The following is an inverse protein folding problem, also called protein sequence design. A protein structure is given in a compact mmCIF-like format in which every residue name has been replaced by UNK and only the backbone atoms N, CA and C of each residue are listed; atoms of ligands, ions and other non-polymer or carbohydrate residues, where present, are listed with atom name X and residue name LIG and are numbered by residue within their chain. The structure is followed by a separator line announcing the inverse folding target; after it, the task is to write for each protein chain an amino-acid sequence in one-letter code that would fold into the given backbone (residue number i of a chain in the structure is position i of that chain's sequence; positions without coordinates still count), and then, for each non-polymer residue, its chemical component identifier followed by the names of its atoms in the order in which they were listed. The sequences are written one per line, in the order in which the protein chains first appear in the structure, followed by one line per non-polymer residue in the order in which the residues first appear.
data_IF_952292332086
#
_entry.id   IF_952292332086
#
_cell.length_a   1.000
_cell.length_b   1.000
_cell.length_c   1.000
_cell.angle_alpha   90.00
_cell.angle_beta   90.00
_cell.angle_gamma   90.00
#
_symmetry.space_group_name_H-M   'P 1'
#
loop_
_entity.id
_entity.type
_entity.pdbx_description
1 polymer ?
#
# COMPACT_ATOMS: atom_id res chain seq x y z
N UNK A 1 -49.94 38.35 -21.23
CA UNK A 1 -49.68 37.85 -20.27
C UNK A 1 -49.52 36.49 -20.17
N UNK A 2 -50.31 35.89 -21.68
CA UNK A 2 -49.44 33.72 -21.55
C UNK A 2 -48.31 33.76 -21.86
N UNK A 3 -47.85 34.88 -22.44
CA UNK A 3 -46.28 34.58 -22.69
C UNK A 3 -44.99 34.86 -21.15
N UNK A 4 -45.51 35.31 -20.85
CA UNK A 4 -45.50 35.53 -18.74
C UNK A 4 -45.31 34.53 -18.07
N UNK A 5 -46.50 34.01 -18.07
CA UNK A 5 -46.77 32.88 -17.42
C UNK A 5 -46.40 31.62 -17.84
N UNK A 6 -46.17 31.45 -19.55
CA UNK A 6 -45.20 30.03 -19.52
C UNK A 6 -43.67 30.47 -19.39
N UNK A 7 -43.43 31.51 -19.58
CA UNK A 7 -41.71 31.73 -18.65
C UNK A 7 -41.68 31.50 -17.70
N UNK A 8 -43.12 31.73 -16.37
CA UNK A 8 -42.79 31.94 -15.03
C UNK A 8 -42.77 30.11 -14.78
N UNK A 9 -43.51 29.52 -15.60
CA UNK A 9 -43.91 28.40 -15.41
C UNK A 9 -42.66 26.99 -15.22
N UNK A 10 -41.66 27.19 -16.95
CA UNK A 10 -40.31 26.76 -17.44
C UNK A 10 -39.50 27.21 -16.49
N UNK A 11 -39.54 28.55 -15.42
CA UNK A 11 -38.17 29.02 -14.68
C UNK A 11 -38.46 27.87 -13.42
N UNK A 12 -39.78 27.55 -13.46
CA UNK A 12 -40.13 27.14 -11.50
C UNK A 12 -39.93 25.65 -11.91
N UNK A 13 -39.54 25.16 -13.00
CA UNK A 13 -39.68 23.60 -13.62
C UNK A 13 -37.92 23.21 -14.08
N UNK A 14 -37.35 24.31 -14.03
CA UNK A 14 -35.85 24.37 -13.97
C UNK A 14 -35.54 24.19 -12.28
N UNK A 15 -35.65 25.17 -11.80
CA UNK A 15 -35.90 25.30 -10.24
C UNK A 15 -35.88 24.20 -9.60
N UNK A 16 -36.86 23.39 -9.99
CA UNK A 16 -37.59 22.27 -9.24
C UNK A 16 -36.21 21.07 -9.94
N UNK A 17 -36.18 21.00 -11.16
CA UNK A 17 -35.14 20.27 -11.71
C UNK A 17 -34.02 20.45 -10.88
N UNK A 18 -33.24 21.20 -11.14
CA UNK A 18 -32.30 22.17 -10.06
C UNK A 18 -32.71 21.69 -8.63
N UNK A 19 -33.03 21.74 -8.25
CA UNK A 19 -33.20 21.24 -6.01
C UNK A 19 -32.80 19.52 -6.44
N UNK A 20 -33.75 18.90 -7.28
CA UNK A 20 -33.79 17.57 -7.21
C UNK A 20 -32.81 16.86 -7.87
N UNK A 21 -31.43 17.48 -8.46
CA UNK A 21 -30.33 17.35 -8.75
C UNK A 21 -29.10 17.53 -7.72
N UNK A 22 -30.01 18.38 -6.25
CA UNK A 22 -28.85 18.12 -4.99
C UNK A 22 -29.38 17.05 -3.90
N UNK A 23 -29.87 16.53 -4.67
CA UNK A 23 -30.50 14.92 -3.70
C UNK A 23 -28.68 14.40 -3.29
N UNK A 24 -28.30 15.04 -2.40
CA UNK A 24 -26.18 14.54 -1.99
C UNK A 24 -26.17 13.54 -2.08
N UNK A 25 -25.52 13.16 -2.90
CA UNK A 25 -24.23 12.10 -2.79
C UNK A 25 -24.25 11.25 -0.94
N UNK A 26 -25.19 10.93 -0.53
CA UNK A 26 -24.95 10.52 1.29
C UNK A 26 -23.85 9.84 0.84
N UNK A 27 -22.41 10.13 1.62
CA UNK A 27 -21.72 9.40 1.54
C UNK A 27 -21.96 8.00 2.53
N UNK A 28 -21.83 6.72 1.88
CA UNK A 28 -22.30 5.80 2.73
C UNK A 28 -21.45 5.27 4.11
N UNK A 29 -22.17 5.42 4.99
CA UNK A 29 -21.45 5.25 6.65
C UNK A 29 -20.88 3.68 6.52
N UNK A 30 -19.80 3.70 7.10
CA UNK A 30 -19.53 2.14 7.70
C UNK A 30 -19.87 2.23 9.21
N UNK A 31 -20.46 1.23 9.97
CA UNK A 31 -19.73 1.29 11.16
C UNK A 31 -18.83 0.59 11.53
N UNK A 32 -18.03 -0.06 12.55
CA UNK A 32 -16.99 -0.28 12.77
C UNK A 32 -16.37 -0.38 14.76
N UNK A 33 -16.73 -1.34 15.14
CA UNK A 33 -16.95 -1.62 16.24
C UNK A 33 -15.98 -2.68 16.82
N UNK A 34 -15.37 -3.02 18.37
CA UNK A 34 -15.01 -3.99 18.40
C UNK A 34 -13.76 -3.84 19.81
N UNK A 35 -13.35 -5.15 19.69
CA UNK A 35 -12.52 -5.76 21.20
C UNK A 35 -11.19 -6.09 20.91
N UNK A 36 -9.99 -5.16 21.49
CA UNK A 36 -8.78 -5.02 21.35
C UNK A 36 -7.96 -5.01 22.97
N UNK A 37 -7.96 -6.22 23.37
CA UNK A 37 -7.20 -6.45 24.64
C UNK A 37 -6.24 -5.73 25.23
N UNK A 38 -5.46 -6.23 24.37
CA UNK A 38 -4.14 -6.38 24.41
C UNK A 38 -3.33 -4.47 24.25
N UNK A 39 -4.38 -3.68 23.97
CA UNK A 39 -4.15 -2.40 23.61
C UNK A 39 -4.80 -1.13 24.18
N UNK A 40 -5.51 -1.56 25.51
CA UNK A 40 -5.95 -0.83 26.35
C UNK A 40 -5.63 0.77 26.81
N UNK A 41 -6.08 1.65 26.64
CA UNK A 41 -6.15 2.81 26.55
C UNK A 41 -5.10 3.26 25.21
N UNK A 42 -4.80 2.60 24.09
CA UNK A 42 -3.77 3.07 22.94
C UNK A 42 -4.97 3.64 21.79
N UNK A 43 -4.13 3.98 21.04
CA UNK A 43 -5.32 4.08 19.83
C UNK A 43 -4.96 3.19 18.48
N UNK A 44 -6.46 2.78 18.37
CA UNK A 44 -6.68 1.86 16.72
C UNK A 44 -7.37 3.15 16.28
N UNK A 45 -6.04 3.02 14.76
CA UNK A 45 -6.33 3.58 13.67
C UNK A 45 -6.28 2.61 12.13
N UNK A 46 -7.39 3.40 11.17
CA UNK A 46 -7.82 3.25 10.28
C UNK A 46 -7.41 3.93 9.19
N UNK A 47 -6.68 3.24 8.04
CA UNK A 47 -6.13 3.94 7.21
C UNK A 47 -6.95 3.30 5.84
N UNK A 48 -7.13 4.12 4.69
CA UNK A 48 -7.54 4.04 3.37
C UNK A 48 -6.23 3.89 2.40
N UNK A 49 -5.95 2.68 1.59
CA UNK A 49 -4.89 2.18 0.76
C UNK A 49 -5.26 3.47 -0.37
N UNK A 50 -4.53 4.87 -1.08
CA UNK A 50 -4.95 5.38 -2.12
C UNK A 50 -4.81 4.61 -2.96
N UNK A 51 -3.68 4.24 -3.40
CA UNK A 51 -3.35 3.20 -4.51
C UNK A 51 -2.58 2.14 -4.39
N UNK A 52 -2.50 1.02 -5.27
CA UNK A 52 -1.56 -0.54 -4.81
C UNK A 52 -0.34 -0.51 -5.48
N UNK A 53 -0.23 1.12 -6.11
CA UNK A 53 1.37 0.47 -7.06
C UNK A 53 2.14 1.46 -5.64
N UNK A 54 1.70 3.16 -4.97
CA UNK A 54 2.55 3.62 -4.11
C UNK A 54 2.18 2.88 -2.43
N UNK A 55 1.10 2.36 -2.74
CA UNK A 55 0.94 1.70 -1.06
C UNK A 55 0.25 2.87 -0.09
N UNK A 56 0.56 4.09 -0.63
CA UNK A 56 -0.05 5.31 0.36
C UNK A 56 -1.11 5.10 1.08
N UNK A 57 -1.07 5.16 2.34
CA UNK A 57 -1.93 5.11 3.66
C UNK A 57 -2.05 6.70 3.58
N UNK A 58 -3.67 6.85 4.07
CA UNK A 58 -4.52 8.00 4.11
C UNK A 58 -4.92 7.60 5.50
N UNK A 59 -4.90 8.24 6.66
CA UNK A 59 -5.35 7.96 7.65
C UNK A 59 -7.27 8.14 7.93
N UNK A 60 -8.02 7.39 7.68
CA UNK A 60 -9.85 7.76 7.36
C UNK A 60 -10.56 7.46 8.63
N UNK A 61 -10.11 7.08 10.00
CA UNK A 61 -10.45 7.70 11.31
C UNK A 61 -9.63 6.67 12.36
N UNK A 62 -9.97 7.03 13.94
CA UNK A 62 -9.30 6.28 14.66
C UNK A 62 -10.78 6.69 15.63
N UNK A 63 -10.07 5.48 17.13
CA UNK A 63 -10.73 5.44 18.10
C UNK A 63 -9.51 5.28 19.45
N UNK A 64 -10.01 5.60 20.46
CA UNK A 64 -8.96 5.10 21.42
C UNK A 64 -9.90 3.64 22.59
N UNK A 65 -9.53 2.76 22.31
CA UNK A 65 -9.38 1.64 23.49
C UNK A 65 -9.84 1.97 24.79
N UNK A 66 -10.96 1.75 24.94
CA UNK A 66 -11.84 1.70 26.54
C UNK A 66 -11.00 0.78 27.47
N UNK A 67 -10.81 0.80 28.99
CA UNK A 67 -11.14 0.36 29.61
C UNK A 67 -11.34 -0.97 29.69
N UNK A 68 -12.81 -1.45 29.45
CA UNK A 68 -13.03 -2.80 28.88
C UNK A 68 -13.02 -3.27 27.65
N UNK A 69 -11.93 -3.06 26.92
CA UNK A 69 -10.61 -3.55 25.39
C UNK A 69 -11.99 -2.89 24.41
N UNK A 70 -12.86 -2.34 24.74
CA UNK A 70 -14.29 -1.84 23.31
C UNK A 70 -13.58 -0.51 22.18
N UNK A 71 -14.14 -0.79 21.26
CA UNK A 71 -13.79 0.62 20.33
C UNK A 71 -14.80 0.89 19.96
N UNK A 72 -15.19 1.82 19.08
CA UNK A 72 -16.25 1.95 17.96
C UNK A 72 -16.11 3.46 17.47
N UNK A 73 -16.18 3.13 16.20
CA UNK A 73 -16.14 4.49 15.13
C UNK A 73 -17.00 3.87 13.78
N UNK A 74 -17.43 5.44 12.72
CA UNK A 74 -18.04 5.60 11.94
C UNK A 74 -16.77 6.08 10.85
N UNK A 75 -16.53 5.51 9.52
CA UNK A 75 -16.27 5.84 8.41
C UNK A 75 -17.01 6.03 7.05
N UNK A 76 -16.55 7.06 6.11
CA UNK A 76 -17.44 6.91 4.85
C UNK A 76 -16.98 5.97 3.94
N UNK A 77 -17.82 5.13 3.23
CA UNK A 77 -17.38 4.37 2.08
C UNK A 77 -18.37 3.70 1.51
N UNK A 78 -17.69 4.79 -0.08
CA UNK A 78 -18.86 4.67 -1.55
C UNK A 78 -18.82 3.51 -2.15
N UNK A 79 -17.35 2.33 -2.11
CA UNK A 79 -17.07 1.46 -2.57
C UNK A 79 -16.28 0.25 -1.66
N UNK A 80 -16.57 -0.88 -2.35
CA UNK A 80 -15.61 -1.96 -1.23
C UNK A 80 -14.20 -1.73 -1.58
N UNK A 81 -13.46 -1.84 -0.59
CA UNK A 81 -12.18 -1.18 -0.03
C UNK A 81 -11.47 -2.32 0.66
N UNK A 82 -10.23 -2.34 0.36
CA UNK A 82 -9.16 -3.01 1.94
C UNK A 82 -8.83 -2.15 2.71
N UNK A 83 -9.16 -1.78 4.11
CA UNK A 83 -8.70 -0.71 4.58
C UNK A 83 -7.29 -1.61 5.60
N UNK A 84 -6.63 -0.72 5.92
CA UNK A 84 -5.58 -1.10 7.32
C UNK A 84 -5.53 -0.87 8.34
N UNK A 85 -5.79 -1.69 9.47
CA UNK A 85 -6.25 -1.21 10.55
C UNK A 85 -5.06 -1.35 11.71
N UNK A 86 -4.59 -0.38 12.36
CA UNK A 86 -3.20 -0.15 13.17
C UNK A 86 -3.32 -0.01 14.42
N UNK A 87 -2.76 -0.93 15.34
CA UNK A 87 -2.82 -0.24 16.74
C UNK A 87 -1.47 -0.88 17.42
N UNK A 88 -0.63 0.62 17.96
CA UNK A 88 0.86 0.27 17.94
C UNK A 88 1.99 -0.41 16.58
N UNK A 89 2.65 -1.32 16.65
CA UNK A 89 3.22 -1.33 15.38
C UNK A 89 2.19 -2.87 14.99
N UNK A 90 1.55 -3.40 15.33
CA UNK A 90 0.71 -3.90 14.30
C UNK A 90 -0.38 -3.47 13.57
N UNK A 91 -0.59 -4.47 12.81
CA UNK A 91 -1.25 -4.20 11.59
C UNK A 91 -2.42 -5.20 10.84
N UNK A 92 -3.81 -5.18 10.63
CA UNK A 92 -4.67 -6.24 10.05
C UNK A 92 -5.55 -5.56 9.06
N UNK A 93 -5.71 -6.24 8.23
CA UNK A 93 -6.40 -6.17 7.08
C UNK A 93 -7.80 -6.77 7.15
N UNK A 94 -9.07 -5.48 6.67
CA UNK A 94 -10.36 -6.28 6.68
C UNK A 94 -10.75 -5.26 5.31
N UNK A 95 -12.28 -5.96 4.65
CA UNK A 95 -12.71 -5.35 3.80
C UNK A 95 -13.97 -4.55 3.96
N UNK A 96 -13.87 -3.04 3.95
CA UNK A 96 -15.52 -2.30 4.21
C UNK A 96 -15.82 -2.41 2.97
N UNK A 97 -17.46 -2.62 2.76
CA UNK A 97 -18.39 -2.10 1.65
C UNK A 97 -19.37 -1.37 1.89
N UNK A 98 -20.06 -0.33 1.26
CA UNK A 98 -20.70 0.84 1.60
C UNK A 98 -22.07 -0.05 2.21
N UNK A 99 -22.43 1.03 3.80
CA UNK A 99 -23.84 0.34 4.65
C UNK A 99 -23.26 -0.72 5.64
N UNK A 100 -21.93 -1.06 5.62
CA UNK A 100 -21.73 -2.49 6.61
C UNK A 100 -21.68 -1.67 7.89
N UNK A 101 -21.19 -3.36 8.99
CA UNK A 101 -21.61 -3.00 10.39
C UNK A 101 -20.97 -3.87 10.47
N UNK A 102 -19.55 -3.98 11.03
CA UNK A 102 -18.75 -4.92 11.51
C UNK A 102 -18.06 -4.65 12.98
N UNK A 103 -17.83 -5.65 13.76
CA UNK A 103 -17.41 -6.60 14.98
C UNK A 103 -16.62 -7.14 14.91
N UNK A 104 -15.62 -6.28 14.60
CA UNK A 104 -13.89 -7.09 14.64
C UNK A 104 -13.46 -7.64 16.54
N UNK A 105 -12.45 -8.20 16.18
CA UNK A 105 -11.60 -8.46 17.53
C UNK A 105 -10.05 -8.29 16.94
N UNK A 106 -9.17 -7.03 17.46
CA UNK A 106 -7.70 -6.82 16.99
C UNK A 106 -7.08 -7.61 17.72
N UNK A 107 -6.35 -8.79 17.04
CA UNK A 107 -5.53 -9.36 18.34
C UNK A 107 -4.20 -8.94 18.83
N UNK A 108 -3.44 -9.79 19.57
CA UNK A 108 -1.77 -9.44 19.79
C UNK A 108 -1.32 -9.70 18.94
N UNK A 109 0.13 -9.43 18.55
CA UNK A 109 0.98 -9.78 17.17
C UNK A 109 1.65 -11.47 18.38
N UNK A 110 1.78 -12.21 17.83
CA UNK A 110 2.48 -13.26 18.04
C UNK A 110 4.09 -13.09 18.57
N UNK A 111 4.28 -13.01 19.71
CA UNK A 111 5.51 -13.37 19.53
C UNK A 111 6.92 -13.60 19.73
N UNK A 112 6.23 -14.72 18.67
CA UNK A 112 7.30 -15.70 18.33
C UNK A 112 8.40 -15.00 16.94
N UNK A 113 7.10 -13.85 15.76
CA UNK A 113 7.91 -13.51 14.97
C UNK A 113 8.50 -12.34 15.51
N UNK A 114 9.68 -11.94 14.33
CA UNK A 114 10.26 -10.77 14.14
C UNK A 114 9.23 -9.35 14.19
N UNK A 115 10.00 -8.08 15.06
CA UNK A 115 9.45 -7.10 14.72
C UNK A 115 9.77 -6.46 13.43
N UNK A 116 8.99 -6.29 12.37
CA UNK A 116 8.83 -5.52 11.11
C UNK A 116 8.83 -3.85 10.90
N UNK A 117 9.68 -3.09 10.54
CA UNK A 117 9.68 -1.86 10.42
C UNK A 117 8.11 -1.03 9.76
N UNK A 118 7.81 -2.39 9.26
CA UNK A 118 6.38 -2.01 8.38
C UNK A 118 5.68 -2.15 9.08
N UNK A 119 5.51 -2.80 10.51
CA UNK A 119 4.49 -3.19 10.90
C UNK A 119 4.33 -4.72 10.95
N UNK A 120 3.65 -5.52 12.21
CA UNK A 120 3.98 -6.85 11.77
C UNK A 120 2.43 -7.17 11.99
N UNK A 121 2.02 -8.38 10.58
CA UNK A 121 0.41 -8.39 10.12
C UNK A 121 -0.13 -9.16 11.59
N UNK A 122 -1.18 -9.18 11.92
CA UNK A 122 -2.25 -9.62 12.26
C UNK A 122 -3.47 -9.82 11.63
N UNK A 123 -3.80 -11.55 12.06
CA UNK A 123 -5.20 -11.53 11.32
C UNK A 123 -6.18 -11.05 12.77
N UNK A 124 -7.13 -10.53 11.65
CA UNK A 124 -8.32 -9.63 12.48
C UNK A 124 -9.36 -10.52 12.29
N UNK A 125 -9.96 -10.48 13.57
CA UNK A 125 -11.22 -11.85 14.06
C UNK A 125 -12.07 -10.88 13.62
N UNK A 126 -13.74 -11.55 13.29
CA UNK A 126 -14.69 -11.14 13.23
C UNK A 126 -15.33 -11.77 14.31
N UNK A 127 -16.23 -10.78 14.81
CA UNK A 127 -17.40 -11.32 16.35
C UNK A 127 -18.47 -12.08 16.04
N UNK A 128 -18.85 -11.49 14.74
CA UNK A 128 -20.17 -11.68 13.94
C UNK A 128 -19.68 -10.91 12.46
N UNK A 129 -20.10 -11.69 11.39
CA UNK A 129 -20.18 -11.60 9.98
C UNK A 129 -21.40 -11.97 9.08
N UNK A 130 -21.67 -10.85 8.59
CA UNK A 130 -22.88 -11.47 7.42
C UNK A 130 -22.24 -12.58 6.62
N UNK A 131 -23.11 -13.57 6.36
CA UNK A 131 -23.00 -14.72 5.01
C UNK A 131 -22.73 -13.51 3.56
N UNK A 132 -23.42 -12.74 3.42
CA UNK A 132 -23.66 -12.09 2.27
C UNK A 132 -22.32 -10.68 2.99
N UNK A 133 -21.59 -10.85 3.53
CA UNK A 133 -20.27 -9.71 3.49
C UNK A 133 -19.02 -9.80 2.70
N UNK A 134 -18.50 -9.29 2.01
CA UNK A 134 -17.32 -9.39 1.44
C UNK A 134 -16.18 -10.30 2.06
N UNK A 135 -15.91 -9.79 3.38
CA UNK A 135 -15.05 -10.70 4.18
C UNK A 135 -15.41 -11.93 4.16
N UNK A 136 -17.15 -12.14 4.70
CA UNK A 136 -16.98 -13.61 4.99
C UNK A 136 -16.74 -14.89 3.78
N UNK A 137 -16.90 -14.14 2.46
CA UNK A 137 -16.95 -14.31 1.17
C UNK A 137 -15.81 -14.62 0.85
N UNK A 138 -14.99 -13.98 1.10
CA UNK A 138 -13.18 -13.84 1.17
C UNK A 138 -12.58 -15.06 2.15
N UNK A 139 -12.83 -15.18 2.72
CA UNK A 139 -12.65 -15.75 4.15
C UNK A 139 -13.07 -16.82 3.55
N UNK A 140 -14.41 -17.37 3.19
CA UNK A 140 -14.62 -18.61 2.83
C UNK A 140 -13.82 -19.47 1.51
N UNK A 141 -13.45 -18.25 0.58
CA UNK A 141 -12.64 -18.61 -0.40
C UNK A 141 -11.10 -18.93 -0.24
N UNK A 142 -10.52 -18.18 0.66
CA UNK A 142 -9.57 -18.39 1.48
C UNK A 142 -9.06 -19.89 2.02
N UNK A 143 -9.87 -20.37 2.88
CA UNK A 143 -9.67 -21.71 2.93
C UNK A 143 -9.67 -22.96 2.32
N UNK A 144 -10.32 -22.53 1.09
CA UNK A 144 -10.24 -23.30 -0.12
C UNK A 144 -8.75 -23.10 -0.50
N UNK A 145 -8.47 -22.29 -1.03
CA UNK A 145 -6.59 -22.07 -1.92
C UNK A 145 -5.57 -22.34 -0.41
N UNK A 146 -6.23 -22.63 1.25
CA UNK A 146 -5.37 -23.22 1.78
C UNK A 146 -5.12 -24.34 2.24
N UNK A 147 -6.62 -24.83 1.67
CA UNK A 147 -6.61 -26.60 1.05
C UNK A 147 -5.98 -26.86 0.23
N UNK A 148 -5.96 -26.27 -1.16
CA UNK A 148 -5.31 -26.60 -1.97
C UNK A 148 -3.98 -26.76 -1.84
N UNK A 149 -3.15 -25.37 -1.27
CA UNK A 149 -2.13 -25.22 -1.46
C UNK A 149 -1.39 -26.49 -0.55
N UNK A 150 -1.58 -26.35 1.25
CA UNK A 150 -1.78 -27.47 2.04
C UNK A 150 -1.73 -29.41 1.14
N UNK A 151 -3.07 -29.19 0.31
CA UNK A 151 -2.81 -30.65 -0.23
C UNK A 151 -2.15 -30.96 -1.16
N UNK A 152 -1.74 -29.82 -1.76
CA UNK A 152 -0.88 -30.31 -2.94
C UNK A 152 0.82 -29.74 -2.80
N UNK A 153 1.23 -29.51 -1.32
CA UNK A 153 2.89 -29.05 -1.11
C UNK A 153 3.33 -30.89 -0.99
N UNK A 154 3.07 -31.95 -1.38
CA UNK A 154 4.04 -33.16 -1.55
C UNK A 154 3.64 -33.48 -2.78
N UNK A 155 2.91 -32.45 -3.58
CA UNK A 155 3.31 -33.07 -5.04
C UNK A 155 4.36 -32.06 -5.82
N UNK A 156 4.52 -30.95 -4.96
CA UNK A 156 5.38 -29.84 -5.22
C UNK A 156 7.06 -30.20 -4.89
N UNK A 157 7.18 -30.60 -3.90
CA UNK A 157 8.43 -31.44 -3.50
C UNK A 157 8.88 -32.83 -4.28
N UNK A 158 7.95 -33.27 -4.60
CA UNK A 158 8.32 -34.61 -5.80
C UNK A 158 8.60 -33.85 -6.76
N UNK A 159 8.14 -32.41 -7.35
CA UNK A 159 8.19 -31.86 -8.70
C UNK A 159 7.16 -32.53 -9.35
N UNK A 160 5.45 -33.24 -9.25
CA UNK A 160 5.01 -33.85 -9.54
C UNK A 160 3.91 -32.80 -10.14
N UNK A 161 4.35 -32.40 -11.80
CA UNK A 161 3.70 -31.51 -12.35
C UNK A 161 2.56 -31.92 -12.86
N UNK A 162 2.56 -33.23 -13.20
CA UNK A 162 1.17 -33.62 -13.84
C UNK A 162 -0.22 -33.73 -12.63
N UNK A 163 0.39 -34.14 -12.02
CA UNK A 163 -0.46 -34.48 -10.55
C UNK A 163 -0.85 -33.14 -9.78
N UNK A 164 0.01 -32.23 -9.70
CA UNK A 164 -0.54 -30.89 -9.56
C UNK A 164 -1.56 -30.05 -10.72
N UNK A 165 -1.28 -29.90 -11.67
CA UNK A 165 -2.39 -29.70 -12.96
C UNK A 165 -3.83 -30.20 -12.44
N UNK A 166 -3.98 -31.39 -12.60
CA UNK A 166 -5.03 -31.99 -12.39
C UNK A 166 -5.55 -31.56 -11.28
N UNK A 167 -5.00 -31.31 -9.87
CA UNK A 167 -5.06 -31.17 -8.96
C UNK A 167 -5.74 -29.21 -8.60
N UNK A 168 -5.28 -28.58 -9.52
CA UNK A 168 -4.93 -27.59 -9.77
C UNK A 168 -6.48 -27.03 -10.75
N UNK A 169 -6.70 -28.04 -11.87
CA UNK A 169 -8.29 -27.88 -12.59
C UNK A 169 -9.17 -28.63 -11.72
N UNK A 170 -9.10 -29.51 -10.93
CA UNK A 170 -10.13 -29.56 -10.14
C UNK A 170 -10.88 -28.29 -9.18
N UNK A 171 -9.30 -27.74 -8.11
CA UNK A 171 -9.66 -26.73 -7.26
C UNK A 171 -10.68 -25.62 -8.31
N UNK A 172 -9.91 -25.16 -9.28
CA UNK A 172 -10.50 -24.23 -11.04
C UNK A 172 -12.04 -24.60 -10.24
N UNK A 173 -12.62 -25.94 -10.94
CA UNK A 173 -13.71 -26.03 -11.00
C UNK A 173 -14.70 -26.10 -10.01
N UNK A 174 -14.06 -26.47 -9.08
CA UNK A 174 -14.73 -26.32 -7.27
C UNK A 174 -15.06 -24.87 -7.39
N UNK A 175 -14.30 -23.99 -7.34
CA UNK A 175 -14.29 -22.55 -7.23
C UNK A 175 -15.31 -22.05 -7.89
N UNK A 176 -15.13 -22.39 -9.46
CA UNK A 176 -15.96 -21.63 -10.47
C UNK A 176 -17.44 -21.72 -10.17
N UNK A 177 -17.73 -23.40 -10.25
CA UNK A 177 -19.20 -23.79 -9.39
C UNK A 177 -19.38 -22.95 -8.28
N UNK A 178 -18.96 -23.01 -7.13
CA UNK A 178 -19.08 -22.18 -5.78
C UNK A 178 -19.72 -20.38 -5.41
N UNK A 179 -18.79 -20.25 -6.83
CA UNK A 179 -19.16 -18.86 -6.79
C UNK A 179 -19.65 -17.79 -8.47
N UNK A 180 -19.68 -18.87 -8.86
CA UNK A 180 -20.58 -18.38 -10.48
C UNK A 180 -21.71 -17.55 -10.27
N UNK A 181 -22.56 -18.77 -9.31
CA UNK A 181 -23.65 -18.10 -8.96
C UNK A 181 -24.43 -16.73 -7.91
N UNK A 182 -22.93 -16.33 -7.79
CA UNK A 182 -23.59 -15.63 -6.48
C UNK A 182 -23.81 -13.75 -7.92
N UNK A 183 -25.06 -13.67 -7.27
CA UNK A 183 -25.39 -12.22 -7.86
C UNK A 183 -25.69 -11.24 -6.95
N UNK A 184 -25.02 -10.99 -5.61
CA UNK A 184 -25.12 -10.28 -4.84
C UNK A 184 -24.45 -8.99 -5.10
N UNK A 185 -24.58 -8.26 -4.62
CA UNK A 185 -23.82 -6.36 -4.65
C UNK A 185 -22.72 -6.24 -5.34
N UNK A 186 -22.13 -7.20 -4.21
CA UNK A 186 -20.21 -7.58 -3.93
C UNK A 186 -19.91 -8.74 -4.94
N UNK A 187 -21.22 -9.50 -5.71
CA UNK A 187 -20.08 -10.45 -6.81
C UNK A 187 -18.98 -10.21 -7.34
N UNK A 188 -19.37 -8.84 -8.13
CA UNK A 188 -18.55 -8.49 -9.17
C UNK A 188 -17.20 -8.35 -8.67
N UNK A 189 -16.90 -7.84 -7.48
CA UNK A 189 -15.60 -7.61 -7.03
C UNK A 189 -14.95 -9.12 -6.20
N UNK A 190 -15.86 -9.61 -5.67
CA UNK A 190 -15.44 -11.22 -5.91
C UNK A 190 -15.37 -12.13 -6.28
N UNK A 191 -15.85 -12.00 -7.91
CA UNK A 191 -15.38 -12.39 -8.98
C UNK A 191 -14.29 -12.01 -9.69
N UNK A 192 -13.56 -10.92 -9.75
CA UNK A 192 -12.57 -10.25 -9.88
C UNK A 192 -11.34 -10.83 -8.76
N UNK A 193 -11.53 -10.38 -7.10
CA UNK A 193 -10.34 -10.91 -6.77
C UNK A 193 -10.37 -12.63 -6.71
N UNK A 194 -11.47 -13.64 -7.14
CA UNK A 194 -10.93 -14.94 -7.31
C UNK A 194 -10.31 -15.51 -8.59
N UNK A 195 -11.12 -14.25 -9.54
CA UNK A 195 -9.96 -14.67 -10.75
C UNK A 195 -8.72 -14.34 -11.08
N UNK A 196 -8.42 -13.01 -10.10
CA UNK A 196 -6.38 -12.38 -10.26
C UNK A 196 -6.20 -13.46 -9.22
N UNK A 197 -6.51 -13.50 -8.09
CA UNK A 197 -5.75 -14.57 -7.19
C UNK A 197 -5.57 -15.92 -7.66
N UNK A 198 -6.38 -16.74 -8.45
CA UNK A 198 -6.09 -18.21 -9.06
C UNK A 198 -5.34 -17.97 -10.41
N UNK A 199 -5.43 -16.65 -10.83
CA UNK A 199 -4.03 -16.22 -11.69
C UNK A 199 -2.79 -15.94 -11.17
N UNK A 200 -2.67 -15.45 -10.28
CA UNK A 200 -1.43 -15.42 -9.41
C UNK A 200 -0.70 -16.77 -8.95
N UNK A 201 -1.58 -17.47 -8.36
CA UNK A 201 -1.40 -19.08 -7.94
C UNK A 201 -0.97 -19.99 -9.43
N UNK A 202 -1.56 -19.33 -10.69
CA UNK A 202 -0.78 -20.16 -11.80
C UNK A 202 0.46 -20.07 -11.85
N UNK A 203 1.09 -18.67 -11.13
CA UNK A 203 2.21 -18.55 -11.63
C UNK A 203 3.35 -18.66 -10.53
N UNK A 204 2.79 -19.32 -9.44
CA UNK A 204 3.57 -19.74 -8.33
C UNK A 204 4.74 -21.31 -8.48
N UNK A 205 4.05 -21.99 -9.23
CA UNK A 205 4.61 -23.55 -9.49
C UNK A 205 4.88 -23.62 -11.02
N UNK A 206 5.20 -22.54 -12.31
CA UNK A 206 5.57 -22.39 -13.46
C UNK A 206 4.91 -23.43 -14.25
N UNK A 207 3.48 -23.81 -13.59
CA UNK A 207 2.46 -24.73 -14.58
C UNK A 207 1.79 -24.15 -15.48
N UNK A 208 2.30 -22.39 -16.08
CA UNK A 208 1.69 -21.85 -16.44
C UNK A 208 1.30 -22.50 -17.82
N UNK A 209 0.08 -22.89 -18.11
CA UNK A 209 -0.16 -23.62 -19.50
C UNK A 209 -0.08 -22.74 -20.31
N UNK A 210 -0.13 -20.96 -19.90
CA UNK A 210 -0.26 -19.76 -21.10
C UNK A 210 1.30 -19.19 -20.81
N UNK A 211 1.63 -18.72 -22.10
CA UNK A 211 2.82 -17.73 -21.74
C UNK A 211 2.49 -16.62 -21.68
N UNK A 212 3.43 -15.44 -21.99
CA UNK A 212 2.50 -13.88 -21.15
C UNK A 212 1.83 -13.23 -22.13
N UNK A 213 1.48 -13.39 -23.51
CA UNK A 213 0.63 -12.97 -24.32
C UNK A 213 -0.52 -13.57 -24.16
N UNK A 214 -0.75 -15.27 -23.84
CA UNK A 214 -1.81 -15.75 -23.40
C UNK A 214 -2.71 -15.54 -22.06
N UNK A 215 -1.92 -15.16 -21.20
CA UNK A 215 -2.03 -14.41 -20.10
C UNK A 215 -2.46 -13.51 -20.07
N UNK A 216 -2.38 -12.07 -21.06
CA UNK A 216 -2.60 -11.06 -21.05
C UNK A 216 -3.87 -10.71 -21.89
N UNK A 217 -4.10 -11.98 -23.01
CA UNK A 217 -5.65 -11.99 -23.54
C UNK A 217 -6.52 -12.69 -22.75
N UNK A 218 -6.49 -13.41 -21.62
CA UNK A 218 -7.24 -14.26 -21.05
C UNK A 218 -7.36 -13.06 -19.63
N UNK A 219 -6.34 -12.45 -19.00
CA UNK A 219 -7.17 -11.98 -17.92
C UNK A 219 -6.88 -10.42 -17.85
N UNK A 220 -6.71 -9.93 -19.00
CA UNK A 220 -6.38 -8.35 -19.28
C UNK A 220 -7.09 -7.98 -19.94
N UNK A 221 -7.04 -8.27 -21.16
CA UNK A 221 -7.39 -7.71 -22.76
C UNK A 221 -9.02 -6.82 -22.64
N UNK A 222 -9.46 -7.57 -22.00
CA UNK A 222 -10.90 -7.26 -22.14
C UNK A 222 -11.43 -6.54 -20.77
N UNK A 223 -10.70 -6.69 -19.83
CA UNK A 223 -11.14 -6.58 -18.37
C UNK A 223 -11.14 -4.71 -18.17
N UNK A 224 -12.33 -4.26 -17.16
CA UNK A 224 -12.06 -3.10 -17.05
C UNK A 224 -10.65 -2.88 -15.62
N UNK A 225 -10.01 -2.06 -15.68
CA UNK A 225 -9.57 -1.74 -14.60
C UNK A 225 -10.15 -1.45 -13.20
N UNK A 226 -9.55 -2.45 -12.25
CA UNK A 226 -10.34 -2.54 -10.86
C UNK A 226 -9.30 -1.92 -10.02
N UNK A 227 -9.08 -0.70 -9.94
CA UNK A 227 -8.80 0.40 -9.17
C UNK A 227 -8.53 -0.37 -7.63
N UNK A 228 -9.56 -0.76 -7.07
CA UNK A 228 -9.80 -0.80 -5.88
C UNK A 228 -10.33 -2.34 -5.35
N UNK A 229 -9.62 -2.82 -6.54
CA UNK A 229 -9.63 -4.75 -6.25
C UNK A 229 -7.83 -4.95 -6.05
N UNK A 230 -6.99 -5.11 -4.67
CA UNK A 230 -6.06 -5.72 -4.16
C UNK A 230 -4.95 -6.47 -5.12
N UNK A 231 -6.40 -7.67 -5.14
CA UNK A 231 -5.62 -8.73 -5.93
C UNK A 231 -5.66 -8.63 -7.54
N UNK A 232 -6.42 -7.82 -7.77
CA UNK A 232 -6.27 -7.53 -9.41
C UNK A 232 -4.82 -6.24 -9.65
N UNK A 233 -4.79 -5.19 -8.59
CA UNK A 233 -3.10 -4.67 -8.85
C UNK A 233 -2.49 -5.13 -8.45
N UNK A 234 -2.18 -6.09 -7.71
CA UNK A 234 -1.31 -7.09 -7.31
C UNK A 234 -0.99 -7.83 -8.39
N UNK A 235 -1.51 -8.22 -9.31
CA UNK A 235 -1.64 -8.99 -10.27
C UNK A 235 -1.02 -8.25 -12.00
N UNK A 236 -1.74 -6.83 -11.68
CA UNK A 236 -1.14 -6.13 -12.65
C UNK A 236 -0.01 -5.80 -12.94
N UNK A 237 0.69 -5.25 -11.86
CA UNK A 237 1.59 -4.76 -11.29
C UNK A 237 2.60 -5.70 -11.09
N UNK A 238 2.75 -7.07 -10.74
CA UNK A 238 3.73 -8.06 -11.15
C UNK A 238 3.41 -8.18 -12.45
N UNK A 239 2.58 -8.36 -13.21
CA UNK A 239 2.35 -8.69 -14.34
C UNK A 239 3.57 -7.88 -15.23
N UNK A 240 3.22 -6.54 -15.23
CA UNK A 240 4.07 -5.28 -16.03
C UNK A 240 5.20 -5.57 -15.40
N UNK A 241 5.72 -5.66 -14.15
CA UNK A 241 7.06 -5.37 -13.17
C UNK A 241 8.09 -5.46 -14.40
N UNK A 242 9.17 -4.67 -14.54
CA UNK A 242 10.44 -4.22 -15.17
C UNK A 242 10.46 -4.59 -16.46
N UNK A 243 9.18 -3.85 -16.99
CA UNK A 243 8.25 -3.83 -18.32
C UNK A 243 10.21 -3.39 -19.23
N UNK A 244 10.38 -2.51 -19.41
CA UNK A 244 11.54 -1.96 -19.65
C UNK A 244 12.70 -2.46 -20.27
N UNK A 245 13.39 -3.42 -19.30
CA UNK A 245 14.16 -4.51 -19.99
C UNK A 245 13.39 -5.80 -20.86
N UNK A 246 12.01 -5.70 -20.98
CA UNK A 246 11.41 -6.44 -21.87
C UNK A 246 10.58 -5.94 -23.14
N UNK A 247 10.91 -4.45 -23.38
CA UNK A 247 10.77 -4.17 -24.49
C UNK A 247 11.99 -4.79 -25.77
N UNK A 248 11.36 -4.56 -26.97
CA UNK A 248 12.08 -4.22 -28.39
C UNK A 248 13.20 -3.43 -28.36
N UNK A 249 14.46 -3.47 -29.00
CA UNK A 249 14.87 -2.57 -29.01
C UNK A 249 14.94 -1.69 -29.57
N UNK A 250 14.38 -1.07 -30.35
CA UNK A 250 13.43 -0.27 -31.39
C UNK A 250 12.20 0.75 -30.27
N UNK A 251 11.81 -0.13 -29.59
CA UNK A 251 10.16 0.26 -28.43
C UNK A 251 11.32 1.07 -27.35
N UNK A 252 12.51 0.19 -26.90
CA UNK A 252 13.19 0.76 -25.94
C UNK A 252 13.99 2.09 -25.99
N UNK A 253 14.61 2.32 -27.00
CA UNK A 253 14.89 3.49 -27.69
C UNK A 253 14.16 4.68 -27.72
N UNK A 254 12.82 4.36 -28.32
CA UNK A 254 11.53 5.39 -28.27
C UNK A 254 11.06 5.66 -27.06
N UNK A 255 11.24 5.29 -26.02
CA UNK A 255 10.92 5.03 -24.70
C UNK A 255 12.11 6.05 -24.08
N UNK A 256 12.94 5.43 -24.69
CA UNK A 256 14.24 5.89 -24.06
C UNK A 256 14.66 7.68 -24.26
N UNK A 257 14.35 8.13 -25.83
CA UNK A 257 14.18 8.93 -26.38
C UNK A 257 12.62 10.09 -25.83
N UNK A 258 11.84 9.05 -25.63
CA UNK A 258 10.53 9.93 -24.82
C UNK A 258 11.02 10.67 -23.41
N UNK A 259 11.78 9.94 -22.30
CA UNK A 259 12.21 10.21 -21.45
C UNK A 259 13.37 12.02 -21.85
N UNK A 260 14.56 11.67 -22.36
CA UNK A 260 15.47 12.59 -22.86
C UNK A 260 14.69 13.92 -23.05
N UNK A 261 13.07 13.81 -23.85
CA UNK A 261 12.69 15.01 -24.33
C UNK A 261 11.21 15.49 -23.33
N UNK A 262 11.73 14.92 -22.03
CA UNK A 262 10.66 14.76 -21.12
C UNK A 262 9.45 14.86 -21.73
N UNK A 263 8.74 13.73 -22.60
CA UNK A 263 7.07 13.92 -23.02
C UNK A 263 6.35 12.92 -22.95
N UNK A 264 6.19 12.80 -22.16
CA UNK A 264 4.55 11.72 -21.98
C UNK A 264 3.69 11.19 -22.99
N UNK A 265 3.96 11.77 -24.01
CA UNK A 265 3.36 11.21 -24.94
C UNK A 265 3.81 10.35 -26.26
N UNK A 266 5.23 11.12 -26.11
CA UNK A 266 6.25 10.09 -27.13
C UNK A 266 6.46 9.00 -25.62
N UNK A 267 6.66 8.92 -25.05
CA UNK A 267 6.59 7.50 -24.02
C UNK A 267 5.27 6.93 -24.18
N UNK A 268 4.47 7.30 -24.40
CA UNK A 268 3.13 6.64 -23.83
C UNK A 268 3.05 6.07 -25.22
N UNK A 269 3.16 6.79 -26.41
CA UNK A 269 3.57 5.58 -27.59
C UNK A 269 4.67 4.81 -28.23
N UNK A 270 5.86 5.25 -27.53
CA UNK A 270 6.80 3.90 -26.94
C UNK A 270 5.75 2.78 -26.86
N UNK A 271 5.46 2.43 -24.98
CA UNK A 271 5.05 1.78 -24.69
C UNK A 271 3.59 1.34 -25.38
N UNK A 272 2.77 2.11 -26.54
CA UNK A 272 2.08 1.45 -26.86
C UNK A 272 2.21 0.42 -28.49
N UNK A 273 3.89 0.52 -28.54
CA UNK A 273 4.18 -0.51 -29.48
C UNK A 273 3.83 -1.95 -29.03
N UNK A 274 3.44 -1.91 -27.23
CA UNK A 274 3.53 -3.09 -27.04
C UNK A 274 2.39 -4.04 -27.14
N UNK A 275 2.01 -5.42 -27.21
CA UNK A 275 0.81 -5.85 -27.91
C UNK A 275 -0.29 -5.46 -26.39
N UNK A 276 0.78 -6.14 -25.52
CA UNK A 276 0.05 -6.08 -24.01
C UNK A 276 -0.39 -4.83 -23.55
N UNK A 277 -0.33 -3.79 -24.43
CA UNK A 277 -0.37 -2.20 -23.43
C UNK A 277 -0.99 -1.46 -24.69
N UNK A 278 -2.36 -2.13 -25.03
CA UNK A 278 -2.86 -1.33 -26.34
C UNK A 278 -4.22 -0.84 -25.11
N UNK A 279 -4.58 -1.33 -24.20
CA UNK A 279 -5.36 -0.52 -23.33
C UNK A 279 -4.52 0.73 -22.84
N UNK A 280 -5.26 1.80 -23.06
CA UNK A 280 -4.31 3.06 -22.85
C UNK A 280 -4.59 3.24 -21.08
N UNK A 281 -5.79 2.95 -20.78
CA UNK A 281 -5.75 3.19 -18.49
C UNK A 281 -4.79 2.40 -18.11
N UNK A 282 -4.14 1.20 -18.30
CA UNK A 282 -3.32 0.12 -18.07
C UNK A 282 -1.91 0.56 -18.44
N UNK A 283 -1.97 1.04 -19.84
CA UNK A 283 -0.44 1.82 -20.23
C UNK A 283 -0.09 2.68 -19.63
N UNK A 284 -0.67 3.92 -18.83
CA UNK A 284 -0.67 4.70 -18.25
C UNK A 284 -0.33 4.51 -17.17
N UNK A 285 -1.11 3.53 -16.46
CA UNK A 285 -0.45 2.75 -14.82
C UNK A 285 0.84 1.87 -15.28
N UNK A 286 1.51 1.45 -16.13
CA UNK A 286 2.47 0.86 -16.31
C UNK A 286 3.50 2.14 -16.97
N UNK A 287 3.09 2.97 -17.25
CA UNK A 287 4.47 3.96 -17.63
C UNK A 287 4.72 4.79 -15.91
N UNK A 288 3.65 5.16 -15.06
CA UNK A 288 3.64 5.43 -14.25
C UNK A 288 5.53 4.61 -13.39
N UNK A 289 4.51 3.12 -13.50
CA UNK A 289 5.52 1.85 -12.75
C UNK A 289 6.40 2.04 -13.39
N UNK A 290 7.05 1.99 -14.81
CA UNK A 290 8.03 2.39 -15.55
C UNK A 290 9.26 3.22 -14.98
N UNK A 291 8.58 4.59 -14.63
CA UNK A 291 9.21 5.72 -14.58
C UNK A 291 9.54 5.63 -12.98
N UNK A 292 8.67 5.22 -11.83
CA UNK A 292 9.15 4.36 -10.99
C UNK A 292 10.47 3.59 -10.76
N UNK A 293 10.20 2.51 -11.58
CA UNK A 293 11.20 1.80 -11.18
C UNK A 293 12.57 1.89 -12.16
N UNK A 294 12.85 2.91 -13.05
CA UNK A 294 14.17 3.85 -13.61
C UNK A 294 14.23 4.53 -12.57
N UNK A 295 13.94 4.98 -11.68
CA UNK A 295 14.05 6.49 -11.15
C UNK A 295 15.82 6.97 -10.81
N UNK A 296 16.10 5.73 -10.24
CA UNK A 296 17.79 5.58 -9.90
C UNK A 296 18.61 4.96 -10.41
N UNK A 297 18.04 4.77 -11.74
CA UNK A 297 18.99 4.12 -12.82
C UNK A 297 19.89 5.59 -13.69
N UNK A 298 21.20 5.20 -13.65
CA UNK A 298 22.21 6.06 -13.74
C UNK A 298 21.86 6.86 -15.18
N UNK A 299 21.18 6.03 -16.30
CA UNK A 299 20.74 5.79 -17.55
C UNK A 299 19.77 7.30 -17.76
N UNK A 300 18.94 7.48 -16.75
CA UNK A 300 17.80 8.10 -16.98
C UNK A 300 17.97 9.38 -16.14
N UNK A 301 17.35 10.59 -16.64
CA UNK A 301 17.52 11.78 -15.88
C UNK A 301 16.27 11.98 -15.14
N UNK A 302 16.87 12.47 -13.74
CA UNK A 302 15.48 12.01 -12.49
C UNK A 302 14.93 13.90 -13.09
N UNK A 303 15.13 14.38 -13.53
CA UNK A 303 14.27 15.98 -13.59
C UNK A 303 13.41 15.06 -14.30
N UNK A 304 13.55 15.07 -16.05
CA UNK A 304 12.95 14.24 -16.80
C UNK A 304 11.82 13.74 -15.92
N UNK A 305 11.88 12.56 -15.37
CA UNK A 305 11.09 11.76 -15.05
C UNK A 305 10.08 12.12 -14.33
N UNK A 306 10.30 13.02 -13.27
CA UNK A 306 9.76 14.14 -12.75
C UNK A 306 8.96 14.86 -13.26
N UNK A 307 9.37 15.40 -14.47
CA UNK A 307 8.24 16.23 -15.56
C UNK A 307 7.66 15.62 -15.61
N UNK A 308 8.16 14.10 -16.59
CA UNK A 308 6.37 13.34 -17.12
C UNK A 308 5.89 12.92 -16.36
N UNK A 309 6.02 12.37 -14.66
CA UNK A 309 5.02 12.29 -13.73
C UNK A 309 4.28 13.72 -13.62
N UNK A 310 4.81 14.78 -13.06
CA UNK A 310 3.93 15.98 -13.12
C UNK A 310 2.85 16.35 -14.40
N UNK A 311 3.24 16.13 -15.56
CA UNK A 311 2.97 16.15 -16.58
C UNK A 311 1.23 14.88 -16.65
N UNK A 312 1.43 13.93 -16.49
CA UNK A 312 0.42 13.15 -15.59
C UNK A 312 -0.37 13.19 -14.80
N UNK A 313 0.21 13.75 -13.92
CA UNK A 313 -0.77 14.69 -12.75
C UNK A 313 -1.56 15.68 -13.04
N UNK A 314 -1.57 16.40 -13.92
CA UNK A 314 -1.76 17.86 -13.97
C UNK A 314 -3.17 17.13 -15.77
N UNK A 315 -2.54 16.33 -16.74
CA UNK A 315 -2.74 16.21 -17.80
C UNK A 315 -3.95 14.74 -18.17
N UNK A 316 -3.74 13.87 -17.12
CA UNK A 316 -4.31 12.93 -17.41
C UNK A 316 -5.97 12.82 -17.64
N UNK A 317 -6.60 12.01 -18.21
CA UNK A 317 -8.30 11.87 -18.07
C UNK A 317 -8.86 10.66 -16.98
N UNK A 318 -7.82 10.20 -16.40
CA UNK A 318 -7.60 9.33 -15.52
C UNK A 318 -7.58 9.48 -14.48
N UNK A 319 -8.97 9.50 -13.55
CA UNK A 319 -8.52 10.15 -11.76
C UNK A 319 -7.80 9.37 -10.67
N UNK A 320 -8.05 8.16 -11.08
CA UNK A 320 -6.93 7.51 -10.16
C UNK A 320 -5.73 7.01 -10.66
N UNK A 321 -5.55 7.25 -11.79
CA UNK A 321 -3.97 7.61 -12.34
C UNK A 321 -3.15 8.88 -12.22
N UNK A 322 -4.44 9.96 -11.70
CA UNK A 322 -3.72 11.04 -11.31
C UNK A 322 -3.18 10.52 -9.80
N UNK A 323 -4.08 10.53 -8.91
CA UNK A 323 -3.52 9.57 -7.46
C UNK A 323 -2.30 8.93 -7.73
N UNK A 324 -2.32 8.19 -8.24
CA UNK A 324 -1.02 7.46 -8.37
C UNK A 324 0.25 7.90 -8.94
N UNK A 325 -0.03 9.06 -9.87
CA UNK A 325 1.22 9.42 -10.54
C UNK A 325 1.85 10.90 -9.22
N UNK A 326 0.66 11.18 -8.84
CA UNK A 326 1.02 12.14 -7.42
C UNK A 326 1.99 11.63 -6.22
N UNK A 327 1.08 10.31 -6.07
CA UNK A 327 1.68 9.71 -4.62
C UNK A 327 3.65 8.71 -5.26
N UNK A 328 3.59 8.48 -6.22
CA UNK A 328 4.58 7.70 -6.87
C UNK A 328 5.60 8.90 -6.64
N UNK A 329 5.44 10.31 -7.20
CA UNK A 329 6.18 11.49 -7.42
C UNK A 329 6.35 11.92 -6.15
N UNK A 330 5.54 11.88 -5.31
CA UNK A 330 5.54 12.18 -3.69
C UNK A 330 6.74 11.39 -3.16
N UNK A 331 6.38 10.09 -3.45
CA UNK A 331 7.54 8.82 -2.92
C UNK A 331 9.05 9.16 -3.28
N UNK A 332 8.82 9.69 -4.46
CA UNK A 332 10.35 9.68 -5.45
C UNK A 332 10.91 10.55 -5.13
N UNK A 333 10.87 12.22 -5.15
CA UNK A 333 11.34 13.22 -4.58
C UNK A 333 11.43 13.34 -3.07
N UNK A 334 10.96 12.84 -1.83
CA UNK A 334 11.37 12.74 -1.12
C UNK A 334 12.03 12.59 0.04
N UNK A 335 13.24 12.20 -0.86
CA UNK A 335 14.58 11.02 -0.17
C UNK A 335 15.67 11.43 -1.13
N UNK A 336 15.21 12.29 -2.26
CA UNK A 336 16.10 13.07 -3.02
C UNK A 336 17.25 13.74 -2.84
N UNK A 337 18.65 13.69 -3.20
CA UNK A 337 19.49 14.87 -2.92
C UNK A 337 18.94 16.05 -3.28
N UNK A 338 19.22 17.17 -2.23
CA UNK A 338 18.41 18.74 -2.86
C UNK A 338 17.60 19.38 -2.31
N UNK A 339 16.62 18.10 -1.71
CA UNK A 339 14.93 18.08 -1.08
C UNK A 339 15.32 18.41 0.30
N UNK A 340 14.07 19.26 1.58
CA UNK A 340 14.30 19.20 2.49
C UNK A 340 14.01 18.10 2.90
N UNK A 341 15.05 17.60 3.86
CA UNK A 341 14.11 16.01 4.58
C UNK A 341 13.10 16.05 5.34
N UNK A 342 11.91 15.07 5.37
CA UNK A 342 10.59 15.12 6.25
C UNK A 342 11.21 15.09 7.55
N UNK A 343 10.63 15.89 8.09
CA UNK A 343 10.54 16.18 9.65
C UNK A 343 9.60 15.95 10.00
N UNK A 344 10.21 15.11 11.63
CA UNK A 344 9.69 14.48 12.48
C UNK A 344 10.13 15.44 14.03
N UNK A 345 9.28 14.74 15.20
CA UNK A 345 9.54 15.10 16.33
C UNK A 345 10.58 14.07 16.95
N UNK A 346 11.22 14.41 17.48
CA UNK A 346 12.45 13.72 18.56
C UNK A 346 12.48 13.06 19.78
N UNK A 347 11.71 14.14 20.16
CA UNK A 347 10.92 14.10 21.82
C UNK A 347 10.57 15.33 22.03
N UNK A 348 9.35 14.92 22.81
CA UNK A 348 8.91 15.77 24.00
C UNK A 348 8.64 15.92 25.35
N UNK A 349 9.98 16.40 25.78
CA UNK A 349 9.69 16.31 27.59
C UNK A 349 8.66 17.14 27.82
N UNK A 350 7.68 17.47 28.19
CA UNK A 350 6.70 18.39 28.22
C UNK A 350 6.59 19.76 28.47
N UNK A 351 8.06 20.73 27.83
CA UNK A 351 7.88 21.57 27.52
C UNK A 351 8.93 22.05 26.06
N UNK A 352 9.65 21.40 25.91
CA UNK A 352 10.50 21.22 24.53
C UNK A 352 10.05 19.94 23.60
N UNK A 353 9.53 20.69 22.45
CA UNK A 353 9.44 19.54 21.29
C UNK A 353 11.13 19.67 19.97
N UNK A 354 11.61 18.76 20.31
CA UNK A 354 12.43 18.32 19.34
C UNK A 354 12.35 17.77 18.17
N UNK A 355 12.98 19.01 17.22
CA UNK A 355 12.74 18.51 16.14
C UNK A 355 13.65 18.09 15.14
N UNK A 356 13.83 17.43 14.11
CA UNK A 356 14.57 17.24 13.14
C UNK A 356 15.35 18.51 12.61
N UNK A 357 14.00 19.19 11.57
CA UNK A 357 14.87 20.50 11.12
C UNK A 357 15.43 21.63 12.33
N UNK A 358 15.05 21.35 13.28
CA UNK A 358 15.58 22.15 14.57
C UNK A 358 16.98 22.20 15.10
N UNK A 359 17.54 20.94 14.30
CA UNK A 359 18.52 20.44 14.44
C UNK A 359 19.77 21.04 13.32
N UNK A 360 19.53 22.41 12.82
CA UNK A 360 20.23 22.64 11.59
C UNK A 360 21.91 23.02 11.60
N UNK A 361 22.66 22.68 12.59
CA UNK A 361 24.16 23.27 12.89
C UNK A 361 25.10 22.21 11.82
N UNK A 362 24.97 20.80 11.80
CA UNK A 362 25.43 19.77 11.00
C UNK A 362 24.62 19.36 10.12
N UNK A 363 25.73 18.48 9.35
CA UNK A 363 25.42 17.28 8.61
C UNK A 363 24.69 16.12 9.84
N UNK A 364 23.56 15.46 9.42
CA UNK A 364 22.96 14.60 10.22
C UNK A 364 22.65 13.35 9.72
N UNK A 365 23.72 12.07 10.68
CA UNK A 365 23.48 11.05 10.60
C UNK A 365 22.53 9.93 10.97
N UNK A 366 21.25 9.88 10.16
CA UNK A 366 19.98 8.94 10.92
C UNK A 366 20.54 7.81 11.11
N UNK A 367 20.66 7.05 11.67
CA UNK A 367 20.36 5.29 12.09
C UNK A 367 19.55 4.91 12.76
N UNK A 368 18.46 4.08 12.09
CA UNK A 368 17.20 3.26 12.25
C UNK A 368 17.39 2.29 13.06
N UNK A 369 17.62 1.91 14.29
CA UNK A 369 17.36 -0.02 14.27
C UNK A 369 15.91 -0.31 14.97
N UNK A 370 16.35 -1.95 15.29
CA UNK A 370 15.52 -2.72 16.70
C UNK A 370 16.52 -3.44 17.32
N UNK A 371 16.59 -2.69 18.37
CA UNK A 371 17.33 -3.16 20.06
C UNK A 371 17.35 -4.64 20.33
N UNK A 372 15.73 -5.33 19.65
CA UNK A 372 15.57 -6.84 20.25
C UNK A 372 16.84 -7.55 19.08
N UNK A 373 17.35 -7.21 18.25
CA UNK A 373 18.22 -8.05 17.55
C UNK A 373 19.33 -8.03 17.43
N UNK A 374 20.29 -8.76 17.72
CA UNK A 374 21.63 -8.89 18.33
C UNK A 374 22.74 -8.41 16.97
N UNK A 375 21.80 -8.76 15.97
CA UNK A 375 22.54 -7.97 14.71
C UNK A 375 22.88 -6.37 14.72
N UNK A 376 22.13 -5.90 15.20
CA UNK A 376 21.48 -4.54 15.15
C UNK A 376 22.34 -4.08 16.16
N UNK A 377 22.14 -4.89 17.33
CA UNK A 377 23.24 -4.25 18.55
C UNK A 377 24.36 -3.93 18.11
N UNK A 378 25.32 -5.16 17.48
CA UNK A 378 26.28 -5.39 17.17
C UNK A 378 26.98 -3.64 16.80
N UNK A 379 26.14 -3.55 15.58
CA UNK A 379 26.11 -2.68 14.58
C UNK A 379 26.40 -0.99 14.89
N UNK A 380 26.13 -1.40 16.63
CA UNK A 380 25.81 0.04 17.42
C UNK A 380 27.70 0.23 17.77
N UNK A 381 27.95 -0.61 17.63
CA UNK A 381 29.56 -0.29 17.70
C UNK A 381 30.20 0.01 16.52
N UNK A 382 29.64 0.14 15.51
CA UNK A 382 30.15 0.21 14.46
C UNK A 382 29.79 2.44 13.80
N UNK A 383 28.55 2.29 14.78
CA UNK A 383 28.28 3.71 14.88
C UNK A 383 28.80 4.47 16.01
N UNK A 384 29.03 3.88 17.19
CA UNK A 384 30.13 4.54 17.70
C UNK A 384 31.56 5.09 17.49
N UNK A 385 31.95 4.00 16.43
CA UNK A 385 33.76 4.11 15.62
C UNK A 385 33.45 5.21 14.78
N UNK A 386 31.74 4.93 13.99
CA UNK A 386 31.95 6.49 13.23
C UNK A 386 31.26 8.19 14.21
N UNK A 387 30.88 7.70 15.27
CA UNK A 387 30.16 9.17 15.95
C UNK A 387 32.21 9.75 16.94
N UNK A 388 32.96 8.55 17.13
CA UNK A 388 34.34 9.58 17.62
C UNK A 388 35.13 9.79 16.83
N UNK A 389 35.11 9.34 15.56
CA UNK A 389 35.69 10.14 14.47
C UNK A 389 34.93 11.40 13.63
N UNK A 390 34.08 11.46 14.12
CA UNK A 390 33.14 12.19 13.19
C UNK A 390 32.38 13.33 13.42
N UNK A 391 32.19 13.66 14.43
CA UNK A 391 31.23 13.86 16.05
C UNK A 391 30.88 15.11 15.71
N UNK A 392 32.72 15.96 15.29
CA UNK A 392 32.72 17.31 15.03
C UNK A 392 31.87 18.06 13.92
N UNK A 393 31.74 17.09 12.62
CA UNK A 393 31.26 17.67 11.60
C UNK A 393 29.93 16.91 11.08
N UNK A 394 29.51 15.58 11.67
CA UNK A 394 28.44 15.20 11.55
C UNK A 394 27.24 14.53 13.11
N UNK A 395 26.24 14.96 13.12
CA UNK A 395 25.62 14.76 14.63
C UNK A 395 24.78 13.46 13.89
N UNK A 396 25.48 12.45 15.27
CA UNK A 396 24.60 11.13 14.90
C UNK A 396 23.39 11.03 15.81
N UNK A 397 22.07 10.56 14.91
CA UNK A 397 20.74 10.37 15.80
C UNK A 397 20.72 8.45 15.30
N UNK A 398 20.26 8.31 16.61
CA UNK A 398 19.91 6.72 16.17
C UNK A 398 18.68 6.73 16.44
N UNK A 399 17.16 5.47 15.63
CA UNK A 399 16.52 5.92 16.25
C UNK A 399 15.52 4.22 16.59
N UNK A 400 15.12 4.31 17.73
CA UNK A 400 14.55 2.76 17.53
C UNK A 400 13.48 2.66 17.96
N UNK A 401 12.91 1.32 17.26
CA UNK A 401 11.27 0.78 17.58
C UNK A 401 11.40 0.29 18.95
N UNK A 402 10.38 1.16 19.51
CA UNK A 402 9.99 1.06 20.78
C UNK A 402 8.47 0.27 21.04
N UNK A 403 8.49 -1.14 21.21
CA UNK A 403 6.84 -1.55 21.06
C UNK A 403 6.60 -1.82 22.59
N UNK A 404 7.78 -1.95 23.67
CA UNK A 404 7.33 -2.45 24.87
C UNK A 404 8.41 -2.15 25.55
N UNK A 405 8.58 -2.05 27.19
CA UNK A 405 9.73 -1.67 27.91
C UNK A 405 10.69 -2.64 27.55
N UNK A 406 12.00 -2.33 26.90
CA UNK A 406 13.36 -3.07 27.41
C UNK A 406 13.85 -3.14 28.35
N UNK A 407 14.42 -4.42 28.04
CA UNK A 407 14.94 -5.02 29.38
C UNK A 407 16.07 -4.13 29.84
N UNK A 408 16.28 -4.52 30.92
CA UNK A 408 17.10 -3.78 31.52
C UNK A 408 18.91 -4.11 31.18
N UNK A 409 19.19 -4.83 30.20
CA UNK A 409 20.52 -4.73 29.71
C UNK A 409 20.27 -4.24 28.63
N UNK A 410 19.40 -4.02 27.68
CA UNK A 410 19.00 -3.26 26.75
C UNK A 410 19.45 -2.19 26.99
N UNK A 411 18.55 -1.77 28.30
CA UNK A 411 18.35 -0.16 28.20
C UNK A 411 19.93 0.24 28.46
N UNK A 412 20.68 -0.77 29.59
CA UNK A 412 22.24 0.18 30.05
C UNK A 412 22.92 0.21 28.78
N UNK A 413 22.78 -0.74 27.69
CA UNK A 413 23.51 -0.57 26.74
C UNK A 413 23.43 0.73 25.60
N UNK A 414 21.88 1.12 25.82
CA UNK A 414 21.54 2.18 24.85
C UNK A 414 22.03 3.13 25.72
N UNK A 415 21.74 3.85 27.29
CA UNK A 415 22.41 4.99 28.49
C UNK A 415 23.88 4.64 27.99
N UNK A 416 24.42 4.06 27.78
CA UNK A 416 26.01 3.98 27.22
C UNK A 416 26.50 4.62 26.21
N UNK A 417 26.16 5.10 25.35
CA UNK A 417 26.34 5.71 23.99
C UNK A 417 26.22 6.51 24.31
N UNK A 418 27.44 7.29 23.18
CA UNK A 418 27.63 9.09 23.39
C UNK A 418 27.04 9.89 22.27
N UNK A 419 25.69 9.37 21.90
CA UNK A 419 24.98 10.09 21.21
C UNK A 419 24.02 10.07 21.21
N UNK A 420 22.97 11.07 20.24
CA UNK A 420 21.59 11.08 20.15
C UNK A 420 20.93 9.69 19.99
N UNK A 421 20.02 9.09 21.32
CA UNK A 421 19.10 8.29 20.98
C UNK A 421 17.83 8.46 21.29
N UNK A 422 16.89 8.28 20.14
CA UNK A 422 15.29 8.25 20.58
C UNK A 422 14.28 7.15 20.00
N UNK A 423 13.84 6.79 21.10
CA UNK A 423 12.80 5.52 21.05
C UNK A 423 11.35 6.65 19.84
N UNK A 424 11.11 5.87 19.10
CA UNK A 424 9.93 6.01 18.47
C UNK A 424 8.82 5.17 18.56
N UNK A 425 7.74 5.66 18.70
CA UNK A 425 6.38 4.69 18.57
C UNK A 425 6.42 4.27 17.27
N UNK A 426 5.68 3.12 16.61
CA UNK A 426 5.51 2.16 15.87
C UNK A 426 4.52 3.09 14.64
N UNK A 427 3.48 4.00 15.49
CA UNK A 427 2.63 4.99 14.88
C UNK A 427 2.98 6.02 14.46
N UNK A 428 4.72 6.30 14.48
CA UNK A 428 5.08 7.48 13.86
C UNK A 428 5.55 7.26 12.72
N UNK A 429 5.20 7.67 11.84
CA UNK A 429 5.07 8.30 10.10
C UNK A 429 6.61 8.55 9.73
N UNK A 430 7.47 8.27 10.54
CA UNK A 430 9.09 8.61 10.01
C UNK A 430 9.04 7.03 9.42
N UNK A 431 8.98 5.98 9.43
CA UNK A 431 9.33 4.79 8.98
C UNK A 431 9.00 4.70 7.12
N UNK A 432 7.59 5.50 6.90
CA UNK A 432 7.31 5.94 5.87
C UNK A 432 7.60 6.79 5.42
N UNK A 433 8.27 8.18 6.01
CA UNK A 433 8.98 9.59 5.37
C UNK A 433 10.31 8.94 5.50
N UNK A 434 10.94 8.30 5.61
CA UNK A 434 12.11 7.71 5.61
C UNK A 434 12.21 6.67 4.79
N UNK A 435 11.09 5.64 4.38
CA UNK A 435 10.75 4.49 3.68
C UNK A 435 12.03 3.25 4.18
N UNK A 436 12.15 3.68 5.76
CA UNK A 436 12.27 2.33 6.13
C UNK A 436 11.30 0.70 6.38
N UNK A 437 12.00 -0.40 5.24
CA UNK A 437 11.44 -1.36 4.92
C UNK A 437 11.88 -2.65 5.76
N UNK A 438 13.42 -2.32 6.23
CA UNK A 438 14.54 -3.78 6.83
C UNK A 438 15.45 -2.70 8.13
N UNK A 439 15.45 -3.31 8.83
CA UNK A 439 16.67 -2.43 9.75
C UNK A 439 18.10 -3.28 9.66
N UNK A 440 19.17 -2.95 9.96
CA UNK A 440 19.29 -1.00 9.85
C UNK A 440 18.87 -0.72 8.91
N UNK A 441 18.99 0.60 8.88
CA UNK A 441 18.48 1.68 8.06
C UNK A 441 19.56 3.00 8.11
N UNK A 442 19.82 3.48 7.42
CA UNK A 442 20.68 4.71 7.19
C UNK A 442 20.34 5.80 6.03
N UNK A 443 20.50 6.78 6.77
CA UNK A 443 20.12 7.86 6.08
C UNK A 443 21.24 9.52 6.11
N UNK A 444 21.71 9.79 5.48
CA UNK A 444 22.36 10.89 5.52
C UNK A 444 22.15 12.11 4.81
N UNK A 445 22.00 12.73 6.10
CA UNK A 445 21.45 14.39 5.45
C UNK A 445 22.41 15.63 5.64
N UNK A 446 22.01 15.73 4.41
CA UNK A 446 23.07 17.38 4.48
C UNK A 446 22.39 18.63 5.25
N UNK A 447 23.92 19.48 5.81
CA UNK A 447 23.41 20.68 6.86
C UNK A 447 22.27 21.77 6.05
#
# INVERSE_FOLDING_TARGET
LHFQQQLSDMRNIILFSFLFVLSGIKAQTVSISGLAPAYIGKKIRFYKIEDYLSNKQTLIGSATIGIDSSFNMTINCDEIQKIVVKSNNNRGFIYVQPKGDYSIFFPERNIYEPIKPSGNDVEVGFNRLDSTDINYKILGYRRWVDYFVSGTFHLRNRKDTLGYVEAFDRFKGRVQKAYEIDTSENANYLKTYIKFDIAGLENINNVAERNRYEKHDFFIKYQPVEYNNDVYMEYITNYYKKIVPQLSNATNEAFYQGILNSSPSMVMNALGREYTLINRRIREIVMIQALSEIFYSKDYPQTNVITILDSVVHFTMFKENTIIAKNIRYRLINLVPGVIAPDFVLSADGLETKTLLGLKEKHIYLHFFDPNSNDNMKELELVSGLNTKYSKYVKFISIYKQESELSEEIQKKLDALEWDIYPTSLTNSIWDKYQVTTFPHYTFLDA
#
